data_IF_687579184160
#
_entry.id   IF_687579184160
#
_cell.length_a   1.000
_cell.length_b   1.000
_cell.length_c   1.000
_cell.angle_alpha   90.00
_cell.angle_beta   90.00
_cell.angle_gamma   90.00
#
_symmetry.space_group_name_H-M   'P 1'
#
loop_
_entity.id
_entity.type
_entity.pdbx_description
1 polymer ?
#
# COMPACT_ATOMS: atom_id res chain seq x y z
N UNK A 1 -14.63 -29.37 -20.29
CA UNK A 1 -15.30 -29.23 -18.91
C UNK A 1 -13.92 -29.64 -18.07
N UNK A 2 -13.12 -28.60 -18.12
CA UNK A 2 -11.90 -28.97 -16.93
C UNK A 2 -11.78 -27.76 -16.63
N UNK A 3 -12.13 -26.81 -15.48
CA UNK A 3 -12.24 -25.53 -14.87
C UNK A 3 -13.18 -25.47 -13.54
N UNK A 4 -11.92 -25.97 -13.00
CA UNK A 4 -12.52 -25.85 -11.22
C UNK A 4 -11.74 -26.12 -9.85
N UNK A 5 -11.06 -27.42 -10.35
CA UNK A 5 -10.69 -28.09 -9.02
C UNK A 5 -8.83 -27.23 -9.07
N UNK A 6 -8.51 -26.83 -10.19
CA UNK A 6 -6.83 -26.10 -9.76
C UNK A 6 -6.89 -25.16 -9.34
N UNK A 7 -8.07 -23.94 -9.44
CA UNK A 7 -8.41 -22.60 -8.97
C UNK A 7 -7.84 -22.71 -7.43
N UNK A 8 -8.38 -23.58 -7.18
CA UNK A 8 -9.08 -23.32 -5.06
C UNK A 8 -8.15 -23.96 -4.54
N UNK A 9 -7.26 -24.80 -5.31
CA UNK A 9 -5.60 -25.32 -4.87
C UNK A 9 -4.42 -24.13 -4.76
N UNK A 10 -4.64 -22.93 -5.76
CA UNK A 10 -3.83 -22.12 -5.64
C UNK A 10 -4.26 -20.86 -4.08
N UNK A 11 -5.27 -21.05 -4.01
CA UNK A 11 -5.97 -20.14 -3.03
C UNK A 11 -5.91 -20.46 -1.67
N UNK A 12 -5.71 -21.75 -1.70
CA UNK A 12 -5.40 -21.95 -0.24
C UNK A 12 -4.17 -22.01 0.03
N UNK A 13 -2.86 -22.23 -0.93
CA UNK A 13 -1.91 -22.34 -1.03
C UNK A 13 -0.95 -20.70 -0.24
N UNK A 14 -1.50 -19.49 -1.01
CA UNK A 14 -1.22 -18.33 -0.51
C UNK A 14 -1.58 -17.97 1.27
N UNK A 15 -2.57 -18.69 1.58
CA UNK A 15 -3.16 -18.83 2.85
C UNK A 15 -2.41 -19.44 3.67
N UNK A 16 -1.32 -20.46 3.27
CA UNK A 16 -0.22 -21.40 4.53
C UNK A 16 0.92 -20.55 4.20
N UNK A 17 1.21 -19.01 3.72
CA UNK A 17 2.69 -18.66 3.85
C UNK A 17 2.71 -17.42 5.09
N UNK A 18 1.42 -17.04 5.69
CA UNK A 18 0.99 -16.01 6.55
C UNK A 18 1.01 -16.44 7.89
N UNK A 19 0.87 -17.90 8.11
CA UNK A 19 0.70 -18.53 9.58
C UNK A 19 2.23 -18.21 10.28
N UNK A 20 3.66 -17.85 9.57
CA UNK A 20 4.75 -18.22 10.26
C UNK A 20 4.84 -16.41 10.98
N UNK A 21 4.18 -17.05 12.24
CA UNK A 21 4.05 -15.85 13.58
C UNK A 21 5.97 -15.88 13.55
N UNK A 22 7.08 -15.01 13.28
CA UNK A 22 8.19 -14.74 12.99
C UNK A 22 8.37 -13.82 14.49
N UNK A 23 8.76 -14.33 15.71
CA UNK A 23 8.98 -13.11 16.83
C UNK A 23 9.40 -11.99 16.42
N UNK A 24 8.91 -10.34 16.21
CA UNK A 24 9.38 -9.31 16.45
C UNK A 24 10.48 -9.11 17.41
N UNK A 25 11.48 -9.73 16.78
CA UNK A 25 12.82 -9.36 17.30
C UNK A 25 13.33 -8.32 17.07
N UNK A 26 12.48 -7.40 18.59
CA UNK A 26 12.87 -5.84 18.53
C UNK A 26 14.39 -5.31 19.33
N UNK A 27 15.22 -6.26 19.30
CA UNK A 27 16.58 -5.46 19.65
C UNK A 27 17.58 -6.48 19.07
N UNK A 28 17.55 -7.05 17.89
CA UNK A 28 18.88 -7.59 17.54
C UNK A 28 19.33 -6.87 16.59
N UNK A 29 21.30 -6.67 16.27
CA UNK A 29 21.67 -6.19 15.91
C UNK A 29 21.45 -6.52 14.50
N UNK A 30 20.90 -6.47 13.88
CA UNK A 30 20.81 -6.42 12.43
C UNK A 30 21.77 -5.95 11.31
N UNK A 31 22.47 -6.81 10.62
CA UNK A 31 23.78 -6.32 9.56
C UNK A 31 22.34 -6.17 8.54
N UNK A 32 23.05 -5.03 7.88
CA UNK A 32 22.46 -4.98 6.26
C UNK A 32 22.39 -6.10 5.26
N UNK A 33 21.80 -6.36 5.13
CA UNK A 33 21.96 -8.00 4.22
C UNK A 33 21.81 -6.99 2.56
N UNK A 34 22.16 -6.75 1.30
CA UNK A 34 22.38 -5.98 0.05
C UNK A 34 21.31 -6.80 -0.50
N UNK A 35 21.44 -7.68 -0.66
CA UNK A 35 20.21 -8.56 -1.45
C UNK A 35 19.09 -8.55 -1.25
N UNK A 36 18.73 -8.69 0.08
CA UNK A 36 17.60 -7.93 1.14
C UNK A 36 16.96 -6.63 0.93
N UNK A 37 17.78 -5.90 0.92
CA UNK A 37 17.79 -4.32 0.64
C UNK A 37 17.51 -3.60 -0.52
N UNK A 38 17.72 -4.39 -1.53
CA UNK A 38 17.17 -4.41 -3.16
C UNK A 38 15.80 -5.58 -3.09
N UNK A 39 15.73 -6.01 -2.87
CA UNK A 39 14.55 -6.70 -2.52
C UNK A 39 13.21 -6.58 -2.05
N UNK A 40 13.53 -5.82 -0.94
CA UNK A 40 12.43 -5.17 -0.57
C UNK A 40 12.33 -3.73 -1.37
N UNK A 41 13.67 -2.66 -1.38
CA UNK A 41 13.11 -1.61 -1.40
C UNK A 41 12.17 -1.53 -3.42
N UNK A 42 13.00 -2.71 -4.15
CA UNK A 42 12.17 -2.97 -5.79
C UNK A 42 11.35 -3.49 -5.32
N UNK A 43 11.23 -4.39 -4.84
CA UNK A 43 9.62 -5.21 -4.77
C UNK A 43 8.65 -4.32 -3.65
N UNK A 44 8.70 -3.28 -3.23
CA UNK A 44 7.87 -2.54 -2.22
C UNK A 44 7.40 -1.41 -3.75
N UNK A 45 8.56 -0.74 -3.96
CA UNK A 45 8.24 0.18 -5.11
C UNK A 45 7.13 -0.68 -6.82
N UNK A 46 8.07 -1.46 -6.93
CA UNK A 46 7.08 -2.72 -8.28
C UNK A 46 5.93 -3.09 -7.51
N UNK A 47 5.74 -3.33 -6.28
CA UNK A 47 4.05 -3.43 -5.67
C UNK A 47 3.55 -2.37 -5.87
N UNK A 48 3.82 -1.27 -5.43
CA UNK A 48 3.12 -0.03 -5.29
C UNK A 48 3.05 0.33 -7.06
N UNK A 49 4.05 0.35 -7.52
CA UNK A 49 3.53 0.93 -9.08
C UNK A 49 2.21 -0.18 -9.76
N UNK A 50 2.53 -1.43 -9.59
CA UNK A 50 1.87 -2.39 -10.26
C UNK A 50 0.18 -2.62 -9.45
N UNK A 51 -0.19 -2.31 -8.34
CA UNK A 51 -1.12 -2.17 -7.88
C UNK A 51 -1.80 -1.03 -8.04
N UNK A 52 -0.65 0.19 -8.48
CA UNK A 52 -1.86 1.55 -9.00
C UNK A 52 -2.12 1.49 -10.33
N UNK A 53 -1.27 0.45 -11.13
CA UNK A 53 -1.20 0.61 -12.17
C UNK A 53 -2.86 -0.27 -12.34
N UNK A 54 -2.83 -1.05 -11.64
CA UNK A 54 -3.92 -2.51 -11.81
C UNK A 54 -5.22 -2.00 -11.24
N UNK A 55 -5.37 -0.85 -10.19
CA UNK A 55 -6.39 -0.21 -9.94
C UNK A 55 -6.60 0.80 -10.95
N UNK A 56 -5.89 1.68 -11.74
CA UNK A 56 -6.16 2.51 -12.59
C UNK A 56 -7.23 1.43 -13.75
N UNK A 57 -6.56 0.50 -13.85
CA UNK A 57 -7.54 -0.18 -15.11
C UNK A 57 -8.64 -0.99 -14.78
N UNK A 58 -8.77 -1.48 -13.44
CA UNK A 58 -9.64 -2.39 -12.86
C UNK A 58 -10.84 -1.21 -12.34
N UNK A 59 -10.65 -0.17 -11.54
CA UNK A 59 -11.63 1.05 -10.91
C UNK A 59 -11.99 2.44 -11.85
N UNK A 60 -10.84 2.87 -12.64
CA UNK A 60 -11.07 4.09 -13.17
C UNK A 60 -11.39 4.04 -15.06
N UNK A 61 -11.42 2.86 -15.16
CA UNK A 61 -11.49 2.78 -16.83
C UNK A 61 -12.87 2.83 -17.19
N UNK A 62 -13.87 2.66 -16.58
CA UNK A 62 -15.27 3.51 -16.91
C UNK A 62 -15.44 4.94 -16.45
N UNK A 63 -14.79 5.87 -16.62
CA UNK A 63 -14.68 7.59 -16.16
C UNK A 63 -13.53 8.14 -17.15
N UNK A 64 -14.32 9.13 -17.52
CA UNK A 64 -13.73 10.08 -18.34
C UNK A 64 -12.18 10.50 -17.88
N UNK A 65 -10.95 10.76 -18.30
CA UNK A 65 -9.85 11.10 -17.82
C UNK A 65 -9.89 12.53 -18.26
N UNK A 66 -9.83 13.72 -16.89
CA UNK A 66 -10.38 14.89 -16.99
C UNK A 66 -8.30 15.80 -16.73
N UNK A 67 -8.46 16.81 -17.09
CA UNK A 67 -7.19 17.83 -16.41
C UNK A 67 -7.48 17.51 -15.09
N UNK A 68 -6.17 17.80 -14.23
CA UNK A 68 -6.01 17.21 -12.72
C UNK A 68 -7.02 18.51 -11.93
N UNK A 69 -7.59 17.69 -10.85
CA UNK A 69 -8.18 18.70 -10.19
C UNK A 69 -8.49 18.13 -8.79
N UNK A 70 -9.13 19.15 -7.65
CA UNK A 70 -8.82 18.95 -6.63
C UNK A 70 -10.21 19.06 -6.15
N UNK A 71 -11.25 18.14 -5.30
CA UNK A 71 -12.11 18.04 -4.89
C UNK A 71 -12.36 18.16 -3.32
N UNK A 72 -13.07 19.01 -2.82
CA UNK A 72 -13.41 19.05 -1.31
C UNK A 72 -14.66 17.87 -1.11
N UNK A 73 -13.99 16.90 -0.05
CA UNK A 73 -14.87 15.90 0.14
C UNK A 73 -14.75 15.88 2.01
N UNK A 74 -14.83 16.95 2.19
CA UNK A 74 -14.32 16.91 4.05
C UNK A 74 -15.55 16.63 5.02
N UNK A 75 -16.69 16.79 3.82
CA UNK A 75 -18.59 16.38 5.04
C UNK A 75 -18.60 14.72 4.24
N UNK A 76 -17.88 13.84 3.17
CA UNK A 76 -18.74 13.07 2.87
C UNK A 76 -18.62 11.63 4.07
N UNK A 77 -19.60 11.16 3.44
CA UNK A 77 -19.88 9.55 4.34
C UNK A 77 -19.25 9.39 5.39
N UNK A 78 -19.90 10.44 6.27
CA UNK A 78 -19.61 10.28 7.82
C UNK A 78 -17.85 10.24 7.89
N UNK A 79 -17.24 10.68 7.20
CA UNK A 79 -15.79 10.38 7.25
C UNK A 79 -15.08 8.83 7.41
N UNK A 80 -16.12 7.43 6.43
CA UNK A 80 -15.77 6.74 6.89
C UNK A 80 -14.22 6.32 5.33
N UNK A 81 -14.32 7.27 4.66
CA UNK A 81 -13.30 7.10 4.06
C UNK A 81 -11.84 7.60 4.35
N UNK A 82 -12.13 8.91 5.08
CA UNK A 82 -10.70 9.41 6.04
C UNK A 82 -10.39 8.28 6.90
N UNK A 83 -11.01 7.34 7.50
CA UNK A 83 -10.73 6.14 8.28
C UNK A 83 -10.19 5.08 7.60
N UNK A 84 -10.89 5.09 6.48
CA UNK A 84 -10.17 4.19 5.88
C UNK A 84 -8.92 4.65 5.10
N UNK A 85 -8.49 5.68 4.91
CA UNK A 85 -7.20 6.31 4.43
C UNK A 85 -6.00 5.88 5.35
N UNK A 86 -6.37 6.75 7.36
CA UNK A 86 -5.86 6.66 7.99
C UNK A 86 -5.53 4.84 8.45
N UNK A 87 -6.22 3.97 8.63
CA UNK A 87 -6.24 2.61 8.62
C UNK A 87 -5.27 2.21 7.79
N UNK A 88 -5.11 2.50 6.64
CA UNK A 88 -4.26 1.80 5.73
C UNK A 88 -3.15 2.40 5.71
N UNK A 89 -3.00 3.85 6.05
CA UNK A 89 -2.07 4.19 5.85
C UNK A 89 -1.07 3.82 7.04
N UNK A 90 -1.75 3.62 8.07
CA UNK A 90 -1.22 2.93 9.57
C UNK A 90 -0.87 1.33 9.89
N UNK A 91 -1.38 0.89 8.81
CA UNK A 91 -1.38 -0.98 8.39
C UNK A 91 0.04 -0.84 7.88
N UNK A 92 0.09 -0.25 6.33
CA UNK A 92 0.63 -0.36 5.38
C UNK A 92 2.34 0.13 5.95
N UNK A 93 2.04 1.57 6.68
CA UNK A 93 3.73 1.65 7.31
C UNK A 93 4.15 0.66 8.42
N UNK A 94 3.00 0.10 8.91
CA UNK A 94 3.68 -1.25 10.08
C UNK A 94 4.04 -2.42 9.41
N UNK A 95 3.77 -2.43 7.98
CA UNK A 95 3.66 -3.79 7.53
C UNK A 95 5.74 -3.10 6.41
N UNK A 96 5.41 -1.83 6.36
CA UNK A 96 6.54 -1.51 5.63
C UNK A 96 7.79 -1.48 6.90
N UNK A 97 7.44 -0.93 7.85
CA UNK A 97 8.37 -0.80 8.96
C UNK A 97 9.00 -2.31 9.41
N UNK A 98 8.16 -3.44 9.25
CA UNK A 98 8.69 -4.74 9.81
C UNK A 98 9.48 -5.43 8.43
N UNK A 99 8.87 -4.61 7.45
CA UNK A 99 9.88 -5.49 5.89
C UNK A 99 11.04 -4.81 6.00
N UNK A 100 11.14 -3.16 6.02
CA UNK A 100 12.33 -2.81 6.04
C UNK A 100 13.36 -3.25 7.13
N UNK A 101 12.81 -3.34 8.49
CA UNK A 101 13.59 -3.84 9.35
C UNK A 101 14.30 -5.75 9.14
N UNK A 102 13.32 -6.43 8.57
CA UNK A 102 14.01 -7.68 8.18
C UNK A 102 14.84 -7.92 7.15
N UNK A 103 14.77 -6.83 6.40
CA UNK A 103 16.14 -6.47 5.24
C UNK A 103 17.43 -6.02 5.87
N UNK A 104 17.19 -6.28 7.59
CA UNK A 104 18.44 -5.08 8.03
C UNK A 104 18.61 -3.96 8.21
N UNK A 105 17.38 -3.08 7.83
CA UNK A 105 17.75 -1.38 8.12
C UNK A 105 17.66 -1.69 9.54
N UNK A 106 18.69 -0.53 9.63
CA UNK A 106 18.58 0.11 11.42
C UNK A 106 17.06 0.33 11.27
N UNK A 107 16.46 0.47 13.08
CA UNK A 107 15.41 0.92 13.17
C UNK A 107 14.85 2.51 12.48
N UNK A 108 15.56 3.45 12.73
CA UNK A 108 15.62 4.79 12.31
C UNK A 108 15.41 4.64 10.66
N UNK A 109 15.95 4.19 9.48
CA UNK A 109 15.73 4.01 8.36
C UNK A 109 14.01 3.14 8.05
N UNK A 110 14.11 1.71 8.89
CA UNK A 110 12.84 1.16 8.90
C UNK A 110 11.74 1.87 8.99
N UNK A 111 12.08 3.03 10.33
CA UNK A 111 11.04 4.07 10.73
C UNK A 111 10.09 4.87 9.23
N UNK A 112 11.66 5.26 9.10
CA UNK A 112 11.38 6.42 8.08
C UNK A 112 10.72 6.01 6.36
N UNK A 113 11.63 4.91 5.77
CA UNK A 113 11.21 4.21 4.59
C UNK A 113 9.85 3.35 4.86
N UNK A 114 9.60 2.31 5.52
CA UNK A 114 9.04 1.35 5.74
C UNK A 114 7.93 2.18 6.42
N UNK A 115 7.36 3.37 7.28
CA UNK A 115 6.18 4.24 7.96
C UNK A 115 5.36 4.90 6.70
N UNK A 116 6.85 5.47 5.82
CA UNK A 116 6.01 6.24 4.56
C UNK A 116 5.42 5.32 3.70
N UNK A 117 5.71 3.98 3.42
CA UNK A 117 5.05 3.05 2.19
C UNK A 117 3.50 3.61 2.15
N UNK A 118 2.76 3.41 3.38
CA UNK A 118 1.50 3.92 3.24
C UNK A 118 1.10 5.17 3.02
N UNK A 119 1.30 6.88 3.16
CA UNK A 119 1.36 7.84 2.64
C UNK A 119 1.54 7.99 1.67
N UNK A 120 2.68 6.79 0.76
CA UNK A 120 2.70 7.14 -0.60
C UNK A 120 2.28 6.50 -1.57
N UNK A 121 1.58 5.32 -0.69
CA UNK A 121 0.34 4.86 -1.96
C UNK A 121 -0.83 5.48 -1.89
N UNK A 122 -1.19 5.88 -0.83
CA UNK A 122 -2.63 6.39 -0.80
C UNK A 122 -2.08 7.60 -1.53
N UNK A 123 -0.77 8.45 -1.43
CA UNK A 123 -1.04 9.70 -2.31
C UNK A 123 -1.28 9.10 -4.22
N UNK A 124 -0.53 7.95 -4.11
CA UNK A 124 -0.62 7.97 -5.42
C UNK A 124 -2.16 7.09 -5.97
N UNK A 125 -3.10 6.92 -5.44
CA UNK A 125 -4.57 6.64 -5.10
C UNK A 125 -4.96 8.19 -5.27
N UNK A 126 -5.27 9.27 -4.46
CA UNK A 126 -5.48 10.64 -4.74
C UNK A 126 -4.87 10.89 -6.09
N UNK A 127 -3.69 10.96 -6.07
CA UNK A 127 -3.27 11.23 -7.63
C UNK A 127 -4.41 10.38 -9.00
N UNK A 128 -4.71 9.82 -8.40
CA UNK A 128 -5.38 9.14 -9.99
C UNK A 128 -6.53 9.65 -9.73
N UNK A 129 -7.45 9.87 -8.24
CA UNK A 129 -8.69 10.29 -8.20
C UNK A 129 -9.16 11.89 -8.84
N UNK A 130 -7.35 12.55 -8.72
CA UNK A 130 -7.44 14.19 -9.68
C UNK A 130 -7.40 14.07 -10.62
N UNK A 131 -7.50 12.95 -11.77
CA UNK A 131 -7.71 12.82 -13.21
C UNK A 131 -9.04 11.99 -13.36
N UNK A 132 -9.71 11.58 -12.40
CA UNK A 132 -11.35 10.77 -12.83
C UNK A 132 -12.00 12.17 -13.15
N UNK A 133 -13.14 11.78 -13.53
CA UNK A 133 -14.39 12.92 -13.83
C UNK A 133 -15.47 12.35 -12.95
N UNK A 134 -15.13 11.40 -12.25
CA UNK A 134 -16.05 10.79 -11.11
C UNK A 134 -15.71 11.27 -9.41
N UNK A 135 -13.96 11.15 -9.48
CA UNK A 135 -13.53 11.54 -8.40
C UNK A 135 -12.26 12.86 -8.49
N UNK A 136 -11.67 13.14 -7.10
CA UNK A 136 -10.77 14.28 -7.61
C UNK A 136 -10.36 13.98 -6.33
N UNK A 137 -8.97 14.84 -6.48
CA UNK A 137 -7.61 15.13 -5.72
C UNK A 137 -7.88 15.53 -4.26
N UNK A 138 -8.06 14.71 -2.97
CA UNK A 138 -8.78 15.07 -1.66
C UNK A 138 -7.72 15.52 -1.02
N UNK A 139 -7.50 16.85 0.02
CA UNK A 139 -6.65 17.43 0.96
C UNK A 139 -7.18 16.91 2.04
N UNK A 140 -8.58 16.50 2.42
CA UNK A 140 -8.58 16.01 3.90
C UNK A 140 -8.21 14.36 3.69
N UNK A 141 -8.14 13.44 2.81
CA UNK A 141 -7.81 12.34 2.67
C UNK A 141 -6.03 12.20 2.60
N UNK A 142 -5.26 13.09 1.71
CA UNK A 142 -4.12 13.60 2.40
C UNK A 142 -3.77 14.00 3.55
N UNK A 143 -4.15 14.96 4.42
CA UNK A 143 -4.16 14.67 5.93
C UNK A 143 -4.88 13.74 6.80
N UNK A 144 -5.48 12.39 6.14
CA UNK A 144 -5.90 11.62 6.95
C UNK A 144 -4.85 10.19 6.26
N UNK A 145 -3.81 10.43 5.59
CA UNK A 145 -2.53 9.43 5.13
C UNK A 145 -1.12 9.46 5.50
N UNK A 146 -1.62 10.27 7.19
CA UNK A 146 -0.25 10.57 8.53
C UNK A 146 -0.48 9.93 9.36
#
# INVERSE_FOLDING_TARGET
MVCGRTVIGFLLALCSIVAHAQPLDSTGNRTLDPGRAWLVAGGTAASMAGSLFALDRAWYQGHDRIGFHSFDDGDEWYQVDKLGHAHSAFQLGRAGHATFAWAGFNERTSVWLGGSVGFIYLTGIEYLDGFSSAYGFSWWDMGANT
#
